data_IF_379279241368
#
_entry.id   IF_379279241368
#
_cell.length_a   1.000
_cell.length_b   1.000
_cell.length_c   1.000
_cell.angle_alpha   90.00
_cell.angle_beta   90.00
_cell.angle_gamma   90.00
#
_symmetry.space_group_name_H-M   'P 1'
#
loop_
_entity.id
_entity.type
_entity.pdbx_description
1 polymer ?
#
# COMPACT_ATOMS: atom_id res chain seq x y z
N UNK A 1 -9.71 7.53 6.87
CA UNK A 1 -8.92 6.32 5.67
C UNK A 1 -8.16 7.15 5.22
N UNK A 2 -6.77 6.80 5.65
CA UNK A 2 -5.73 7.77 5.35
C UNK A 2 -5.14 7.92 3.97
N UNK A 3 -5.89 9.34 3.32
CA UNK A 3 -5.60 9.28 2.05
C UNK A 3 -5.31 11.34 2.72
N UNK A 4 -4.31 11.69 1.57
CA UNK A 4 -3.87 12.92 1.41
C UNK A 4 -4.90 14.00 1.78
N UNK A 5 -4.73 15.10 2.85
CA UNK A 5 -5.28 16.43 2.49
C UNK A 5 -5.65 16.76 1.72
N UNK A 6 -4.91 16.92 0.95
CA UNK A 6 -4.70 17.38 -0.86
C UNK A 6 -3.90 16.96 -1.78
N UNK A 7 -4.49 16.98 -2.87
CA UNK A 7 -3.75 16.54 -4.10
C UNK A 7 -2.51 16.98 -4.48
N UNK A 8 -1.72 17.99 -3.79
CA UNK A 8 -0.51 18.61 -4.17
C UNK A 8 0.40 18.32 -2.84
N UNK A 9 1.33 18.33 -2.86
CA UNK A 9 2.19 18.37 -1.40
C UNK A 9 2.30 19.46 -0.65
N UNK A 10 2.60 19.65 0.45
CA UNK A 10 2.60 20.85 0.84
C UNK A 10 3.66 21.33 2.08
N UNK A 11 3.76 22.72 2.90
CA UNK A 11 5.17 22.83 3.98
C UNK A 11 4.20 22.37 5.54
N UNK A 12 3.16 22.70 5.49
CA UNK A 12 2.34 23.32 6.99
C UNK A 12 1.60 21.58 7.27
N UNK A 13 2.13 21.54 8.28
CA UNK A 13 1.40 20.13 9.02
C UNK A 13 0.09 20.24 9.14
N UNK A 14 -0.89 19.49 9.18
CA UNK A 14 -2.25 19.27 9.24
C UNK A 14 -2.65 19.78 10.80
N UNK A 15 -1.55 18.98 11.90
CA UNK A 15 -1.89 18.89 13.19
C UNK A 15 -0.52 19.11 14.27
N UNK A 16 -0.86 18.98 14.61
CA UNK A 16 0.66 18.96 15.95
C UNK A 16 1.28 17.62 15.78
N UNK A 17 0.69 16.58 15.47
CA UNK A 17 1.62 15.18 15.39
C UNK A 17 2.47 14.85 14.04
N UNK A 18 2.67 15.96 13.25
CA UNK A 18 2.90 16.02 12.82
C UNK A 18 4.58 17.53 12.27
N UNK A 19 5.68 16.60 12.04
CA UNK A 19 6.63 17.66 11.93
C UNK A 19 7.02 18.46 11.03
N UNK A 20 7.23 20.06 10.99
CA UNK A 20 6.97 20.63 10.15
C UNK A 20 8.16 21.03 9.39
N UNK A 21 8.36 21.58 8.12
CA UNK A 21 9.98 22.16 7.75
C UNK A 21 10.33 21.23 6.64
N UNK A 22 9.38 20.25 6.01
CA UNK A 22 9.34 19.51 4.58
C UNK A 22 7.79 19.28 3.91
N UNK A 23 8.29 19.53 2.58
CA UNK A 23 7.26 19.11 1.36
C UNK A 23 6.69 18.26 1.50
N UNK A 24 5.53 17.74 1.61
CA UNK A 24 4.52 16.71 1.61
C UNK A 24 3.40 16.12 1.82
N UNK A 25 2.93 15.09 1.53
CA UNK A 25 1.91 15.07 1.61
C UNK A 25 1.42 14.42 3.06
N UNK A 26 0.87 16.04 3.85
CA UNK A 26 0.39 15.23 5.45
C UNK A 26 -1.27 14.43 5.36
N UNK A 27 -1.29 14.03 5.83
CA UNK A 27 -2.77 12.61 6.22
C UNK A 27 -3.31 13.20 7.54
N UNK A 28 -4.44 13.05 7.39
CA UNK A 28 -5.22 12.66 8.85
C UNK A 28 -4.78 11.59 9.91
N UNK A 29 -3.52 11.85 10.75
CA UNK A 29 -3.13 10.81 11.39
C UNK A 29 -3.94 10.84 12.96
N UNK A 30 -5.07 11.39 13.28
CA UNK A 30 -5.92 11.50 14.41
C UNK A 30 -7.57 10.73 13.75
N UNK A 31 -7.55 10.33 12.50
CA UNK A 31 -8.64 10.04 11.71
C UNK A 31 -7.91 8.38 11.81
N UNK A 32 -6.65 8.54 11.40
CA UNK A 32 -6.26 6.73 10.96
C UNK A 32 -5.81 6.54 12.44
N UNK A 33 -5.52 7.14 14.13
CA UNK A 33 -5.43 6.94 14.51
C UNK A 33 -6.55 6.48 15.71
N UNK A 34 -8.28 7.07 15.65
CA UNK A 34 -9.15 6.59 15.65
C UNK A 34 -9.59 5.49 14.74
N UNK A 35 -9.43 5.07 13.62
CA UNK A 35 -9.80 3.77 12.96
C UNK A 35 -9.30 2.39 13.76
N UNK A 36 -7.38 2.82 14.18
CA UNK A 36 -7.41 1.53 15.28
C UNK A 36 -7.65 1.26 16.02
N UNK A 37 -7.68 2.37 16.82
CA UNK A 37 -8.63 2.06 18.13
C UNK A 37 -9.83 1.55 18.30
N UNK A 38 -10.69 1.93 17.29
CA UNK A 38 -11.93 1.28 16.93
C UNK A 38 -11.97 -0.14 16.56
N UNK A 39 -11.05 -0.46 16.38
CA UNK A 39 -11.07 -1.60 15.27
C UNK A 39 -10.56 -2.99 16.17
N UNK A 40 -9.47 -2.67 17.32
CA UNK A 40 -8.43 -3.33 17.89
C UNK A 40 -6.97 -3.63 16.93
N UNK A 41 -6.85 -2.99 16.26
CA UNK A 41 -5.77 -4.16 15.29
C UNK A 41 -4.88 -3.33 14.40
N UNK A 42 -3.73 -3.23 14.20
CA UNK A 42 -2.85 -2.50 12.72
C UNK A 42 -3.42 -2.60 11.69
N UNK A 43 -3.72 -1.08 11.14
CA UNK A 43 -4.78 -1.37 10.01
C UNK A 43 -4.13 -1.34 8.65
N UNK A 44 -2.96 -1.09 8.65
CA UNK A 44 -2.24 -0.95 7.49
C UNK A 44 -2.56 -1.13 5.96
N UNK A 45 -3.81 -1.14 6.00
CA UNK A 45 -4.57 -1.03 4.57
C UNK A 45 -4.14 0.24 3.26
N UNK A 46 -4.15 0.77 3.56
CA UNK A 46 -2.78 1.58 2.40
C UNK A 46 -1.81 0.93 1.89
N UNK A 47 -1.10 0.11 2.61
CA UNK A 47 0.39 -0.73 1.97
C UNK A 47 -0.15 -1.62 1.93
N UNK A 48 -1.65 -2.67 2.31
CA UNK A 48 -1.79 -3.39 1.29
C UNK A 48 -2.33 -3.54 -0.39
N UNK A 49 -3.45 -2.23 -0.29
CA UNK A 49 -3.81 -1.44 -1.14
C UNK A 49 -3.11 -1.17 -2.59
N UNK A 50 -1.74 -0.65 -1.76
CA UNK A 50 -1.01 0.11 -2.71
C UNK A 50 -0.45 -0.52 -4.37
N UNK A 51 -0.75 -0.14 -4.88
CA UNK A 51 -0.29 -0.98 -6.41
C UNK A 51 1.09 -1.50 -6.92
N UNK A 52 2.33 -0.75 -5.79
CA UNK A 52 3.64 -0.90 -5.57
C UNK A 52 4.39 -1.87 -4.85
N UNK A 53 3.26 -2.20 -3.55
CA UNK A 53 3.47 -3.51 -2.92
C UNK A 53 3.12 -4.50 -3.13
N UNK A 54 2.79 -4.81 -4.56
CA UNK A 54 2.34 -6.08 -5.19
C UNK A 54 4.17 -6.79 -5.12
N UNK A 55 3.70 -8.15 -5.16
CA UNK A 55 5.43 -8.91 -5.64
C UNK A 55 5.97 -8.78 -6.72
N UNK A 56 6.97 -8.74 -7.24
CA UNK A 56 7.92 -8.84 -8.18
C UNK A 56 8.10 -10.31 -8.74
N UNK A 57 7.10 -10.96 -8.92
CA UNK A 57 7.10 -12.49 -9.06
C UNK A 57 7.22 -12.22 -10.61
N UNK A 58 6.38 -11.37 -11.34
CA UNK A 58 6.73 -11.35 -12.73
C UNK A 58 7.82 -9.79 -12.98
N UNK A 59 8.53 -10.04 -14.04
CA UNK A 59 9.53 -8.93 -14.46
C UNK A 59 8.43 -7.67 -15.40
N UNK A 60 7.01 -8.31 -15.32
CA UNK A 60 6.12 -6.98 -15.56
C UNK A 60 6.31 -6.07 -14.66
N UNK A 61 6.30 -6.41 -13.29
CA UNK A 61 6.31 -5.48 -11.79
C UNK A 61 7.50 -4.67 -12.23
N UNK A 62 8.57 -4.90 -12.58
CA UNK A 62 9.88 -4.33 -12.60
C UNK A 62 9.59 -3.03 -13.67
N UNK A 63 9.02 -3.87 -15.00
CA UNK A 63 8.77 -2.58 -16.23
C UNK A 63 7.53 -1.72 -15.91
N UNK A 64 6.64 -2.54 -15.09
CA UNK A 64 5.29 -1.35 -14.56
C UNK A 64 6.20 -0.11 -13.55
N UNK A 65 7.45 -0.25 -12.61
CA UNK A 65 7.50 0.46 -11.90
C UNK A 65 8.54 1.99 -12.51
N UNK A 66 9.28 1.26 -13.86
CA UNK A 66 9.94 1.85 -14.24
C UNK A 66 9.63 2.61 -15.67
N UNK A 67 8.22 2.27 -16.30
CA UNK A 67 7.66 2.91 -16.80
C UNK A 67 6.36 3.76 -16.42
N UNK A 68 6.04 3.69 -15.10
CA UNK A 68 5.24 4.61 -14.28
C UNK A 68 6.07 5.70 -13.60
N UNK A 69 7.13 5.21 -13.51
CA UNK A 69 8.27 6.84 -12.93
C UNK A 69 8.39 7.56 -13.97
N UNK A 70 8.63 6.89 -15.70
CA UNK A 70 8.83 8.00 -16.81
C UNK A 70 7.67 7.96 -17.44
N UNK A 71 6.26 7.40 -17.40
CA UNK A 71 5.37 7.93 -17.70
C UNK A 71 4.17 8.18 -17.13
N UNK A 72 3.94 9.47 -16.48
CA UNK A 72 2.61 9.27 -15.64
C UNK A 72 1.30 8.85 -15.64
N UNK A 73 0.91 8.74 -17.26
CA UNK A 73 -0.18 8.75 -17.73
C UNK A 73 -0.05 7.02 -17.62
N UNK A 74 0.86 6.41 -17.32
CA UNK A 74 1.08 4.78 -17.18
C UNK A 74 0.98 4.36 -16.18
N UNK A 75 1.21 5.10 -15.05
CA UNK A 75 1.03 4.93 -13.66
C UNK A 75 -0.31 4.99 -13.31
N UNK A 76 -0.85 5.93 -13.62
CA UNK A 76 -2.64 5.94 -13.91
C UNK A 76 -3.06 4.94 -13.95
N UNK A 77 -2.60 4.24 -15.35
CA UNK A 77 -3.74 3.05 -16.24
C UNK A 77 -3.28 2.37 -14.88
N UNK A 78 -1.87 1.72 -15.14
CA UNK A 78 -1.66 0.75 -14.00
C UNK A 78 -2.45 0.94 -12.28
N UNK A 79 -2.47 1.98 -11.91
CA UNK A 79 -3.10 1.82 -10.70
C UNK A 79 -4.91 1.54 -10.86
N UNK A 80 -5.28 1.64 -11.93
CA UNK A 80 -6.67 1.18 -12.59
C UNK A 80 -6.72 -0.22 -12.60
N UNK A 81 -5.90 -0.59 -13.03
CA UNK A 81 -5.60 -2.08 -13.19
C UNK A 81 -5.88 -2.89 -12.03
N UNK A 82 -4.79 -2.59 -11.59
CA UNK A 82 -4.41 -2.55 -9.62
C UNK A 82 -6.42 -3.36 -9.18
N UNK A 83 -6.68 -2.38 -9.40
CA UNK A 83 -8.29 -1.91 -8.68
C UNK A 83 -9.45 -2.79 -9.76
N UNK A 84 -9.23 -2.94 -10.78
CA UNK A 84 -9.82 -3.90 -11.65
C UNK A 84 -9.81 -5.31 -11.72
N UNK A 85 -8.62 -5.45 -11.25
CA UNK A 85 -8.10 -6.96 -11.03
C UNK A 85 -8.18 -7.75 -9.46
N UNK A 86 -9.20 -6.67 -9.33
CA UNK A 86 -9.70 -6.91 -7.53
C UNK A 86 -8.24 -7.86 -6.28
N UNK A 87 -7.26 -7.30 -6.54
CA UNK A 87 -6.13 -7.19 -5.73
C UNK A 87 -6.14 -6.23 -4.14
N UNK A 88 -7.67 -6.20 -3.63
CA UNK A 88 -8.22 -5.23 -2.78
C UNK A 88 -8.03 -5.94 -1.16
N UNK A 89 -8.64 -5.29 -0.39
CA UNK A 89 -8.86 -6.16 0.62
C UNK A 89 -9.64 -7.25 0.73
N UNK A 90 -8.77 -8.25 1.75
CA UNK A 90 -9.65 -9.40 1.61
C UNK A 90 -10.44 -9.49 2.50
N UNK A 91 -11.96 -10.09 2.42
CA UNK A 91 -13.05 -10.14 3.24
C UNK A 91 -12.70 -10.63 4.34
N UNK A 92 -12.78 -9.88 5.31
CA UNK A 92 -13.24 -10.92 6.93
C UNK A 92 -13.86 -12.11 6.64
N UNK A 93 -13.18 -13.29 7.80
CA UNK A 93 -13.88 -14.35 7.83
C UNK A 93 -14.15 -15.01 6.45
N UNK A 94 -13.24 -14.27 5.34
CA UNK A 94 -13.48 -15.29 3.96
C UNK A 94 -12.73 -16.69 4.17
N UNK A 95 -13.24 -17.56 2.89
CA UNK A 95 -11.87 -19.06 3.23
C UNK A 95 -10.92 -18.45 2.73
N UNK A 96 -10.28 -17.88 1.93
CA UNK A 96 -9.28 -17.02 1.51
C UNK A 96 -8.40 -16.79 3.13
N UNK A 97 -8.65 -16.00 3.84
CA UNK A 97 -8.50 -15.76 4.99
C UNK A 97 -7.75 -16.94 6.07
N UNK A 98 -8.93 -18.01 6.18
CA UNK A 98 -8.34 -19.43 6.80
C UNK A 98 -7.48 -20.03 5.41
N UNK A 99 -7.09 -20.23 4.72
CA UNK A 99 -6.25 -20.52 3.59
C UNK A 99 -4.73 -20.00 4.01
N UNK A 100 -5.10 -18.81 4.56
CA UNK A 100 -3.66 -18.46 4.74
C UNK A 100 -2.58 -19.08 5.58
N UNK A 101 -3.21 -19.79 6.57
CA UNK A 101 -2.63 -20.11 7.74
C UNK A 101 -2.10 -21.75 7.02
N UNK A 102 -2.85 -22.04 5.97
CA UNK A 102 -1.87 -23.39 5.26
C UNK A 102 -1.20 -23.28 4.56
N UNK A 103 -1.00 -22.00 3.80
CA UNK A 103 0.30 -21.55 3.04
C UNK A 103 1.75 -21.86 3.65
N UNK A 104 2.53 -22.61 2.39
CA UNK A 104 3.95 -23.05 2.86
C UNK A 104 5.10 -21.59 2.55
N UNK A 105 4.96 -20.82 3.15
CA UNK A 105 5.47 -19.85 3.42
C UNK A 105 7.27 -19.71 4.01
N UNK A 106 8.07 -19.32 3.80
CA UNK A 106 9.83 -18.58 3.75
C UNK A 106 9.61 -18.79 5.21
N UNK A 107 10.65 -19.39 5.76
CA UNK A 107 11.03 -18.97 7.50
C UNK A 107 11.50 -17.38 7.23
N UNK A 108 10.83 -16.33 8.59
CA UNK A 108 10.66 -15.26 8.78
C UNK A 108 9.60 -14.63 7.92
N UNK A 109 8.64 -14.90 6.88
CA UNK A 109 8.01 -14.50 5.89
C UNK A 109 9.36 -13.61 4.51
N UNK A 110 10.54 -14.17 4.73
CA UNK A 110 11.10 -13.73 3.97
C UNK A 110 10.95 -14.19 2.03
N UNK A 111 11.06 -13.39 1.53
CA UNK A 111 10.99 -13.93 0.03
C UNK A 111 12.33 -14.20 -0.59
N UNK A 112 12.77 -15.68 -0.32
CA UNK A 112 13.98 -16.31 -0.47
C UNK A 112 14.11 -16.38 -2.25
N UNK A 113 13.43 -15.79 -3.42
CA UNK A 113 13.41 -15.91 -4.60
C UNK A 113 14.47 -14.19 -4.99
N UNK A 114 14.57 -13.16 -3.84
CA UNK A 114 15.47 -12.07 -3.99
C UNK A 114 16.98 -12.27 -3.74
N UNK A 115 17.08 -12.84 -5.11
CA UNK A 115 18.75 -12.79 -5.12
C UNK A 115 19.24 -14.23 -5.70
N UNK A 116 18.50 -14.77 -6.22
CA UNK A 116 18.78 -15.78 -7.54
C UNK A 116 19.01 -14.94 -8.95
N UNK A 117 19.93 -15.10 -9.43
CA UNK A 117 20.29 -14.75 -10.89
C UNK A 117 20.06 -15.70 -11.65
#
# INVERSE_FOLDING_TARGET
MIYPLDDEPYWVPANAFQASGKKVYYEDNEACYTYIAEHGNYCSTCLSVCPWSKQDKASLHEIAKVTSAMVPSAGEFLTKMDQAFGYGLVELDSPEQAEWWDLDIPEEGIDSYQGKV
#
